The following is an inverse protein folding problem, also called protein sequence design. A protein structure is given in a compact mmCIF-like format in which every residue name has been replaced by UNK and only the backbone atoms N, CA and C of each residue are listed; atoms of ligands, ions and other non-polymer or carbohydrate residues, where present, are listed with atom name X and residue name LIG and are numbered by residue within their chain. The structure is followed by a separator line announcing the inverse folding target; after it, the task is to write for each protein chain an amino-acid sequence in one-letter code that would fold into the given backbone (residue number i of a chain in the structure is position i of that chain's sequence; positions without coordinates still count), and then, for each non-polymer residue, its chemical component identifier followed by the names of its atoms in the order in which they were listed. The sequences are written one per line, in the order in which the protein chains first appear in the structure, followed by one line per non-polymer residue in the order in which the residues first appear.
data_IF_125603463364
#
_entry.id   IF_125603463364
#
_cell.length_a   1.000
_cell.length_b   1.000
_cell.length_c   1.000
_cell.angle_alpha   90.00
_cell.angle_beta   90.00
_cell.angle_gamma   90.00
#
_symmetry.space_group_name_H-M   'P 1'
#
loop_
_entity.id
_entity.type
_entity.pdbx_description
1 polymer ?
#
# COMPACT_ATOMS: atom_id res chain seq x y z
N UNK A 1 -24.36 9.62 -13.79
CA UNK A 1 -23.17 8.73 -13.09
C UNK A 1 -23.40 8.46 -11.60
N UNK A 2 -23.49 7.31 -11.18
CA UNK A 2 -23.94 6.89 -9.68
C UNK A 2 -22.32 6.37 -9.30
N UNK A 3 -21.97 6.64 -8.00
CA UNK A 3 -20.55 5.76 -7.35
C UNK A 3 -21.30 5.30 -6.08
N UNK A 4 -20.85 4.31 -6.00
CA UNK A 4 -20.84 3.27 -4.58
C UNK A 4 -19.41 2.73 -4.15
N UNK A 5 -19.82 2.22 -3.17
CA UNK A 5 -18.26 1.23 -2.55
C UNK A 5 -19.10 -0.48 -2.54
N UNK A 6 -17.88 -1.67 -3.39
CA UNK A 6 -18.63 -2.93 -3.19
C UNK A 6 -18.11 -3.34 -1.93
N UNK A 7 -18.96 -4.23 -0.95
CA UNK A 7 -18.41 -5.16 0.07
C UNK A 7 -16.89 -4.78 0.08
N UNK A 8 -16.24 -5.21 -0.51
CA UNK A 8 -14.85 -4.75 -0.54
C UNK A 8 -14.20 -3.37 -0.36
N UNK A 9 -15.25 -2.75 -0.22
CA UNK A 9 -14.95 -1.29 -0.60
C UNK A 9 -14.09 -0.54 -2.04
N UNK A 10 -14.13 -1.21 -3.00
CA UNK A 10 -13.58 -1.45 -4.28
C UNK A 10 -15.09 -0.26 -4.64
N UNK A 11 -14.41 0.81 -5.30
CA UNK A 11 -15.60 1.68 -6.39
C UNK A 11 -16.50 1.40 -7.45
N UNK A 12 -17.42 1.35 -7.39
CA UNK A 12 -18.63 1.35 -8.42
C UNK A 12 -19.14 2.10 -8.83
N UNK A 13 -19.01 1.87 -10.61
CA UNK A 13 -19.16 2.88 -11.46
C UNK A 13 -20.42 2.50 -12.08
N UNK A 14 -21.26 3.75 -11.78
CA UNK A 14 -23.01 3.30 -12.70
C UNK A 14 -23.26 3.96 -13.26
N UNK A 15 -23.11 3.78 -14.73
CA UNK A 15 -23.04 5.07 -15.63
C UNK A 15 -24.00 4.21 -17.16
N UNK A 16 -25.35 4.31 -16.65
CA UNK A 16 -26.28 3.67 -17.45
C UNK A 16 -26.45 4.24 -19.02
N UNK A 17 -26.36 5.77 -19.39
CA UNK A 17 -26.08 6.21 -20.67
C UNK A 17 -25.22 5.84 -20.82
N UNK A 18 -23.64 5.43 -20.85
CA UNK A 18 -22.36 5.39 -21.23
C UNK A 18 -22.26 3.88 -21.46
N UNK A 19 -22.47 3.11 -20.43
CA UNK A 19 -22.34 1.59 -20.75
C UNK A 19 -23.57 0.69 -19.84
N UNK A 20 -23.30 -0.17 -20.30
CA UNK A 20 -25.12 -1.06 -19.95
C UNK A 20 -24.76 -1.76 -18.93
N UNK A 21 -23.21 -2.08 -18.68
CA UNK A 21 -23.13 -2.82 -17.35
C UNK A 21 -22.58 -1.98 -16.46
N UNK A 22 -22.91 -2.10 -14.99
CA UNK A 22 -22.29 -1.62 -13.79
C UNK A 22 -20.92 -2.09 -13.48
N UNK A 23 -19.86 -0.89 -13.62
CA UNK A 23 -18.45 -1.45 -13.67
C UNK A 23 -17.60 -1.30 -11.98
N UNK A 24 -17.15 -2.84 -11.66
CA UNK A 24 -16.66 -2.31 -10.41
C UNK A 24 -15.19 -2.88 -10.66
N UNK A 25 -14.25 -1.77 -9.84
CA UNK A 25 -13.26 -1.43 -9.96
C UNK A 25 -12.53 -2.20 -8.64
N UNK A 26 -10.92 -2.18 -9.21
CA UNK A 26 -10.43 -2.77 -8.26
C UNK A 26 -9.33 -1.10 -7.40
N UNK A 27 -10.18 -0.53 -7.68
CA UNK A 27 -9.51 0.77 -7.11
C UNK A 27 -10.16 0.85 -5.36
N UNK A 28 -9.84 0.59 -3.96
CA UNK A 28 -10.35 0.92 -2.91
C UNK A 28 -10.35 2.19 -2.65
N UNK A 29 -11.44 3.19 -2.37
CA UNK A 29 -11.97 4.02 -2.29
C UNK A 29 -12.89 4.48 -1.36
N UNK A 30 -12.86 6.01 -0.74
CA UNK A 30 -13.59 6.11 0.00
C UNK A 30 -14.25 7.71 -0.64
N UNK A 31 -15.80 7.61 -0.19
CA UNK A 31 -16.92 8.24 -0.89
C UNK A 31 -17.24 9.42 -0.10
N UNK A 32 -17.03 10.43 -0.15
CA UNK A 32 -17.70 11.66 1.14
C UNK A 32 -19.19 12.26 0.89
N UNK A 33 -20.07 12.66 1.88
CA UNK A 33 -20.78 13.21 1.95
C UNK A 33 -21.11 13.99 0.22
N UNK A 34 -20.15 14.63 -0.16
CA UNK A 34 -20.65 16.02 -0.92
C UNK A 34 -20.77 15.20 -2.33
N UNK A 35 -20.43 14.21 -2.59
CA UNK A 35 -20.03 13.48 -3.95
C UNK A 35 -18.95 13.05 -4.07
N UNK A 36 -17.65 13.56 -4.15
CA UNK A 36 -16.47 14.21 -4.24
C UNK A 36 -16.08 12.06 -3.62
N UNK A 37 -14.98 11.75 -4.27
CA UNK A 37 -14.16 10.17 -3.72
C UNK A 37 -12.57 10.77 -3.72
N UNK A 38 -12.24 9.45 -3.18
CA UNK A 38 -10.70 9.62 -3.02
C UNK A 38 -10.06 8.23 -3.33
N UNK A 39 -9.18 7.86 -3.90
CA UNK A 39 -8.83 6.44 -4.10
C UNK A 39 -7.24 6.34 -3.56
N UNK A 40 -8.14 4.95 -2.69
CA UNK A 40 -6.89 4.72 -1.17
C UNK A 40 -5.80 3.79 -1.99
N UNK A 41 -6.04 3.23 -2.89
CA UNK A 41 -5.03 2.16 -3.17
C UNK A 41 -5.88 1.12 -4.32
N UNK A 42 -4.86 0.06 -4.37
CA UNK A 42 -5.55 -0.95 -5.58
C UNK A 42 -5.90 -2.01 -4.58
N UNK A 43 -7.23 -3.04 -4.42
CA UNK A 43 -7.45 -3.92 -3.76
C UNK A 43 -6.59 -5.11 -3.78
N UNK A 44 -5.22 -5.22 -4.72
CA UNK A 44 -4.23 -6.34 -4.89
C UNK A 44 -3.46 -5.64 -3.72
N UNK A 45 -3.35 -4.34 -3.67
CA UNK A 45 -2.09 -4.08 -2.69
C UNK A 45 -2.52 -3.80 -1.32
N UNK A 46 -4.06 -4.52 -0.58
CA UNK A 46 -4.66 -4.42 0.28
C UNK A 46 -3.39 -5.40 1.15
N UNK A 47 -3.25 -5.03 2.33
CA UNK A 47 -2.71 -5.54 3.57
C UNK A 47 -3.29 -6.02 4.50
N UNK A 48 -3.32 -6.80 4.63
CA UNK A 48 -4.16 -7.76 6.06
C UNK A 48 -3.32 -8.24 7.26
N UNK A 49 -3.17 -7.10 8.20
CA UNK A 49 -2.68 -7.19 9.15
C UNK A 49 -3.42 -7.18 10.83
N UNK A 50 -3.24 -7.58 11.36
CA UNK A 50 -4.62 -8.33 13.11
C UNK A 50 -5.56 -8.33 12.70
N UNK A 51 -6.39 -8.24 11.57
CA UNK A 51 -7.62 -8.19 11.03
C UNK A 51 -8.14 -6.68 10.74
N UNK A 52 -7.27 -5.47 10.26
CA UNK A 52 -7.43 -4.51 9.98
C UNK A 52 -6.96 -4.70 8.47
N UNK A 53 -7.28 -4.17 7.67
CA UNK A 53 -7.43 -3.67 6.22
C UNK A 53 -6.06 -2.06 5.67
N UNK A 54 -5.06 -2.19 5.57
CA UNK A 54 -4.21 -1.44 5.06
C UNK A 54 -3.91 -1.16 4.19
N UNK A 55 -3.49 -0.07 3.38
CA UNK A 55 -3.27 -0.19 1.63
C UNK A 55 -1.39 0.70 1.77
N UNK A 56 -1.06 -0.12 1.25
CA UNK A 56 0.52 0.10 1.17
C UNK A 56 0.38 1.13 0.13
N UNK A 57 -0.57 2.06 -0.67
CA UNK A 57 0.25 3.27 -1.53
C UNK A 57 -0.28 4.30 -0.48
N UNK A 58 -1.54 3.99 0.12
CA UNK A 58 -1.86 5.36 1.57
C UNK A 58 -0.24 5.43 2.42
N UNK A 59 0.18 4.40 2.91
CA UNK A 59 1.25 4.28 3.61
C UNK A 59 2.52 5.20 2.97
N UNK A 60 2.68 4.65 1.90
CA UNK A 60 3.69 5.05 1.01
C UNK A 60 3.53 7.21 0.86
N UNK A 61 2.39 7.43 0.43
CA UNK A 61 1.80 8.45 0.39
C UNK A 61 2.25 9.31 1.70
N UNK A 62 2.02 8.79 2.76
CA UNK A 62 2.36 9.27 4.28
C UNK A 62 3.84 9.86 4.21
N UNK A 63 4.57 8.60 3.99
CA UNK A 63 6.15 8.68 3.83
C UNK A 63 6.94 9.56 3.27
N UNK A 64 6.14 9.69 2.29
CA UNK A 64 6.93 10.12 0.83
C UNK A 64 7.35 11.72 1.38
N UNK A 65 7.35 12.94 1.87
CA UNK A 65 7.58 13.78 2.22
C UNK A 65 9.04 13.78 2.60
N UNK A 66 9.00 12.65 3.96
CA UNK A 66 9.81 12.41 4.79
C UNK A 66 11.03 11.26 3.91
N UNK A 67 10.98 10.69 3.11
CA UNK A 67 11.65 10.14 2.74
C UNK A 67 12.78 10.41 1.57
N UNK A 68 13.75 10.24 1.79
CA UNK A 68 15.10 10.86 0.51
C UNK A 68 15.85 9.76 -0.45
N UNK A 69 14.87 8.88 -0.05
CA UNK A 69 15.51 7.74 -1.12
C UNK A 69 14.58 6.75 -1.54
N UNK A 70 14.49 6.39 -2.46
CA UNK A 70 13.37 5.19 -3.13
C UNK A 70 12.74 4.38 -2.02
N UNK A 71 11.84 3.84 -2.07
CA UNK A 71 11.13 3.02 -0.74
C UNK A 71 9.66 2.37 -1.54
N UNK A 72 9.78 1.07 -0.93
CA UNK A 72 8.41 0.62 -1.13
C UNK A 72 8.01 0.28 0.06
N UNK A 73 6.14 -0.14 0.15
CA UNK A 73 5.27 -0.88 1.05
C UNK A 73 4.94 -2.02 0.78
N UNK A 74 5.50 -3.22 1.44
CA UNK A 74 4.88 -4.46 1.15
C UNK A 74 4.71 -5.21 2.11
N UNK A 75 4.88 -6.61 2.22
CA UNK A 75 4.03 -7.36 3.29
C UNK A 75 4.50 -8.75 2.89
N UNK A 76 4.42 -9.94 4.38
CA UNK A 76 5.22 -10.58 4.19
C UNK A 76 3.84 -11.41 5.23
N UNK A 77 3.59 -12.98 5.42
CA UNK A 77 3.14 -14.04 5.86
C UNK A 77 3.62 -13.50 7.14
N UNK A 78 2.67 -13.49 8.12
CA UNK A 78 3.13 -13.71 9.32
C UNK A 78 1.95 -14.46 10.81
N UNK A 79 2.64 -15.32 11.15
CA UNK A 79 1.87 -16.44 12.27
C UNK A 79 0.81 -15.79 12.90
N UNK A 80 1.05 -14.51 13.54
CA UNK A 80 0.09 -13.86 14.04
C UNK A 80 -0.99 -13.04 13.56
N UNK A 81 -0.75 -12.17 13.01
CA UNK A 81 -1.18 -11.14 12.19
C UNK A 81 -1.79 -11.15 10.62
N UNK A 82 -1.77 -12.90 10.28
CA UNK A 82 -1.58 -13.44 8.51
C UNK A 82 -0.38 -12.03 7.84
N UNK A 83 -0.53 -11.40 7.87
CA UNK A 83 0.14 -10.36 7.24
C UNK A 83 0.70 -9.63 7.94
N UNK A 84 2.61 -8.95 8.10
CA UNK A 84 3.25 -8.11 8.73
C UNK A 84 3.25 -6.96 7.41
N UNK A 85 2.85 -5.73 7.90
CA UNK A 85 3.75 -4.31 6.68
C UNK A 85 5.12 -4.71 6.80
N UNK A 86 5.89 -4.32 5.87
CA UNK A 86 7.36 -4.01 5.63
C UNK A 86 7.50 -2.77 4.73
N UNK A 87 8.94 -2.23 5.49
CA UNK A 87 9.10 -1.30 4.51
C UNK A 87 10.42 -1.33 4.18
N UNK A 88 10.73 -1.35 2.55
CA UNK A 88 11.66 -1.89 1.96
C UNK A 88 12.51 -0.27 1.15
N UNK A 89 13.72 -0.16 1.83
CA UNK A 89 14.24 0.86 1.66
C UNK A 89 15.18 1.06 0.66
N UNK A 90 15.78 1.73 -0.19
CA UNK A 90 16.81 1.60 -1.00
C UNK A 90 18.32 2.13 -0.39
N UNK A 91 19.26 1.52 -0.59
CA UNK A 91 20.78 1.90 0.38
C UNK A 91 21.29 2.79 -0.28
N UNK A 92 21.46 3.91 0.84
CA UNK A 92 21.75 5.35 0.90
C UNK A 92 22.41 5.80 2.31
N UNK A 93 22.92 7.00 2.18
CA UNK A 93 23.71 7.81 3.23
C UNK A 93 22.48 8.28 4.27
N UNK A 94 21.31 8.84 3.82
CA UNK A 94 20.11 9.42 4.19
C UNK A 94 18.89 8.67 4.19
N UNK A 95 19.07 7.29 3.92
CA UNK A 95 18.18 5.92 4.28
C UNK A 95 17.16 5.71 5.40
N UNK A 96 17.84 6.27 6.68
CA UNK A 96 16.89 6.32 7.80
C UNK A 96 16.24 7.33 7.67
N UNK A 97 14.40 6.69 8.06
CA UNK A 97 13.46 7.43 8.70
C UNK A 97 13.39 7.35 10.35
N UNK A 98 13.97 8.00 11.34
CA UNK A 98 14.18 7.63 12.52
C UNK A 98 12.16 7.03 13.37
N UNK A 99 12.52 6.20 13.86
CA UNK A 99 11.55 5.42 14.07
C UNK A 99 10.50 6.44 14.95
N UNK A 100 10.83 7.17 15.63
CA UNK A 100 10.21 7.60 16.52
C UNK A 100 8.96 8.86 15.61
N UNK A 101 9.53 9.15 14.01
CA UNK A 101 8.95 9.98 13.12
C UNK A 101 7.74 9.36 12.40
N UNK A 102 8.19 7.54 12.12
CA UNK A 102 7.17 6.89 11.70
C UNK A 102 5.98 6.64 12.27
N UNK A 103 6.27 6.38 14.05
CA UNK A 103 4.38 6.47 15.16
C UNK A 103 4.07 7.91 15.38
N UNK A 104 4.68 8.89 14.64
CA UNK A 104 4.05 9.84 14.76
C UNK A 104 3.13 9.91 13.44
N UNK A 105 3.71 9.69 12.43
CA UNK A 105 3.08 9.86 11.27
C UNK A 105 1.84 8.70 10.63
N UNK A 106 2.49 7.40 11.17
CA UNK A 106 1.70 5.84 10.99
C UNK A 106 0.39 5.93 12.40
N UNK A 107 -0.45 5.19 11.95
CA UNK A 107 -1.12 4.49 13.31
C UNK A 107 -0.24 2.77 12.85
N UNK A 108 -1.21 2.23 14.50
CA UNK A 108 -0.61 1.20 15.26
C UNK A 108 -0.45 0.18 14.09
N UNK A 109 -1.66 -0.03 13.17
CA UNK A 109 -1.73 -0.83 12.18
C UNK A 109 -1.07 -0.86 10.60
N UNK A 110 -0.59 0.55 10.34
CA UNK A 110 0.24 1.19 9.26
C UNK A 110 2.01 1.32 9.48
N UNK A 111 2.25 0.81 11.02
CA UNK A 111 3.46 1.00 11.34
C UNK A 111 4.05 -0.35 10.48
N UNK A 112 5.35 -0.43 9.53
CA UNK A 112 6.33 -1.69 9.60
C UNK A 112 6.85 -2.41 10.80
N UNK A 113 6.16 -3.86 10.45
CA UNK A 113 7.37 -4.70 11.47
C UNK A 113 8.60 -4.74 11.19
N UNK A 114 8.97 -4.85 9.89
CA UNK A 114 10.07 -4.57 9.54
C UNK A 114 10.29 -3.54 8.60
N UNK A 115 12.11 -3.20 8.28
CA UNK A 115 12.37 -2.02 7.92
C UNK A 115 13.90 -3.02 7.09
N UNK A 116 13.81 -3.20 5.91
CA UNK A 116 14.87 -3.69 4.90
C UNK A 116 15.57 -2.94 3.97
N UNK A 117 16.70 -2.95 3.90
CA UNK A 117 17.70 -1.98 3.40
C UNK A 117 18.09 -3.30 1.85
N UNK A 118 17.80 -2.22 0.86
CA UNK A 118 17.56 -3.42 -0.58
C UNK A 118 18.72 -2.73 -1.19
N UNK A 119 18.91 -3.13 -2.29
CA UNK A 119 19.93 -2.55 -3.41
C UNK A 119 19.21 -1.93 -4.31
N UNK A 120 17.78 -1.79 -4.67
CA UNK A 120 17.15 -1.15 -5.72
C UNK A 120 15.54 -1.50 -5.23
N UNK A 121 14.71 -0.69 -5.28
CA UNK A 121 13.46 -0.70 -4.94
C UNK A 121 13.21 -1.30 -6.53
N UNK A 122 12.41 -2.18 -6.36
CA UNK A 122 11.82 -3.14 -8.14
C UNK A 122 10.80 -2.19 -8.67
N UNK A 123 10.76 -1.60 -10.13
CA UNK A 123 10.11 -1.03 -10.78
C UNK A 123 9.60 -1.88 -11.81
N UNK A 124 8.23 -1.51 -12.27
CA UNK A 124 7.59 -1.86 -13.63
C UNK A 124 7.95 -1.17 -14.92
N UNK A 125 8.15 -1.94 -16.24
CA UNK A 125 8.30 -1.09 -17.18
C UNK A 125 8.19 0.63 -17.71
N UNK A 126 7.29 0.57 -16.77
CA UNK A 126 6.71 2.06 -16.68
C UNK A 126 7.23 2.79 -15.71
N UNK A 127 8.27 2.49 -15.03
CA UNK A 127 8.60 3.19 -13.85
C UNK A 127 7.77 3.13 -12.59
N UNK A 128 6.23 2.23 -12.49
CA UNK A 128 5.92 1.95 -11.33
C UNK A 128 6.24 0.91 -10.75
N UNK A 129 5.99 0.57 -9.10
CA UNK A 129 6.56 0.34 -8.08
C UNK A 129 6.03 -1.32 -8.39
N UNK A 130 7.15 -2.17 -8.67
CA UNK A 130 6.59 -3.69 -8.94
C UNK A 130 6.11 -4.30 -7.87
N UNK A 131 4.91 -4.64 -7.09
CA UNK A 131 4.42 -4.76 -5.87
C UNK A 131 4.79 -6.64 -5.71
N UNK A 132 4.70 -7.29 -6.78
CA UNK A 132 4.71 -8.55 -6.36
C UNK A 132 6.49 -8.84 -6.53
N UNK A 133 7.62 -8.30 -7.02
CA UNK A 133 8.63 -8.06 -6.95
C UNK A 133 9.39 -7.84 -5.81
N UNK A 134 8.61 -6.89 -5.49
CA UNK A 134 8.74 -6.04 -4.17
C UNK A 134 8.77 -7.20 -3.19
N UNK A 135 7.34 -8.18 -2.91
CA UNK A 135 7.01 -8.73 -1.96
C UNK A 135 7.68 -9.83 -2.39
N UNK A 136 8.43 -10.35 -3.01
CA UNK A 136 9.49 -11.47 -3.56
C UNK A 136 10.52 -10.78 -2.63
N UNK A 137 11.09 -9.96 -3.01
CA UNK A 137 12.71 -9.79 -2.47
C UNK A 137 12.49 -9.26 -0.78
N UNK A 138 11.12 -9.42 -0.39
CA UNK A 138 11.06 -8.56 1.61
C UNK A 138 11.30 -10.47 1.75
N UNK A 139 10.01 -10.93 1.37
CA UNK A 139 10.54 -12.71 1.48
C UNK A 139 12.14 -13.26 1.78
N UNK A 140 12.59 -13.16 0.12
CA UNK A 140 14.17 -13.55 0.10
C UNK A 140 14.58 -13.01 2.06
N UNK A 141 15.02 -11.95 1.97
CA UNK A 141 15.55 -11.00 2.83
C UNK A 141 15.14 -11.36 4.11
N UNK A 142 13.69 -12.00 4.50
CA UNK A 142 13.05 -12.43 6.03
C UNK A 142 13.99 -13.96 6.00
N UNK A 143 13.97 -15.05 4.93
CA UNK A 143 14.31 -16.25 4.92
C UNK A 143 15.80 -16.10 5.31
N UNK A 144 16.40 -15.14 5.27
CA UNK A 144 18.09 -14.88 4.86
C UNK A 144 18.65 -15.00 6.46
N UNK A 145 17.12 -14.44 7.58
CA UNK A 145 17.64 -13.87 9.03
C UNK A 145 17.61 -15.29 9.37
#
# INVERSE_FOLDING_TARGET
VRLSLSSEHTLVIDAPLVCDTTLVTNDVAEIYSDGSFSILGRKDNTINTGGIKVQAEQIEEILRPWMRVPFAITSVPDARLGEAVVLLVEKGADAELPETKMKELLSKYQLPKMILSVGAIPLTETGKINRAACRQLALTYRTDR
#
